data_IF_395359862446
#
_entry.id   IF_395359862446
#
_cell.length_a   1.000
_cell.length_b   1.000
_cell.length_c   1.000
_cell.angle_alpha   90.00
_cell.angle_beta   90.00
_cell.angle_gamma   90.00
#
_symmetry.space_group_name_H-M   'P 1'
#
loop_
_entity.id
_entity.type
_entity.pdbx_description
1 polymer ?
#
# COMPACT_ATOMS: atom_id res chain seq x y z
N UNK A 1 24.15 -29.85 -4.82
CA UNK A 1 23.02 -28.57 -4.78
C UNK A 1 22.12 -28.94 -3.58
N UNK A 2 22.30 -27.59 -2.88
CA UNK A 2 21.58 -27.57 -1.47
C UNK A 2 20.47 -27.09 -1.38
N UNK A 3 19.78 -26.42 0.01
CA UNK A 3 18.53 -26.06 -0.06
C UNK A 3 18.93 -24.42 -0.57
N UNK A 4 17.64 -23.93 -0.90
CA UNK A 4 17.74 -22.38 -1.53
C UNK A 4 18.16 -21.58 -0.42
N UNK A 5 18.30 -20.21 -1.03
CA UNK A 5 18.69 -19.21 0.03
C UNK A 5 17.71 -18.76 1.23
N UNK A 6 16.20 -18.69 0.02
CA UNK A 6 15.51 -18.77 1.16
C UNK A 6 14.51 -19.39 2.19
N UNK A 7 15.37 -20.49 2.25
CA UNK A 7 15.27 -21.59 2.61
C UNK A 7 15.40 -21.57 4.25
N UNK A 8 13.28 -22.10 5.13
CA UNK A 8 13.57 -21.99 6.39
C UNK A 8 14.08 -23.52 7.14
N UNK A 9 15.53 -23.53 7.32
CA UNK A 9 16.07 -24.55 8.04
C UNK A 9 15.81 -24.83 9.19
N UNK A 10 15.50 -24.38 10.36
CA UNK A 10 15.10 -24.15 11.56
C UNK A 10 14.15 -24.87 12.04
N UNK A 11 13.06 -25.09 11.28
CA UNK A 11 12.17 -25.83 11.65
C UNK A 11 11.73 -26.90 10.14
N UNK A 12 12.24 -27.64 9.95
CA UNK A 12 11.30 -28.39 8.50
C UNK A 12 10.40 -29.41 9.07
N UNK A 13 9.59 -30.13 8.10
CA UNK A 13 8.49 -30.91 8.73
C UNK A 13 8.92 -32.47 7.68
N UNK A 14 8.99 -33.50 8.53
CA UNK A 14 9.10 -34.79 7.67
C UNK A 14 7.85 -35.69 8.19
N UNK A 15 7.34 -35.83 7.25
CA UNK A 15 5.86 -36.44 6.79
C UNK A 15 6.31 -37.96 6.86
N UNK A 16 5.86 -38.97 7.67
CA UNK A 16 6.36 -40.34 7.84
C UNK A 16 5.10 -41.05 8.00
N UNK A 17 5.11 -42.07 7.25
CA UNK A 17 3.84 -43.33 7.33
C UNK A 17 4.20 -44.77 8.42
N UNK A 18 3.41 -44.60 9.41
CA UNK A 18 3.41 -45.84 10.30
C UNK A 18 3.09 -47.20 9.94
N UNK A 19 3.52 -48.38 10.38
CA UNK A 19 3.11 -49.07 9.77
C UNK A 19 1.29 -49.43 9.77
N UNK A 20 0.64 -48.69 10.96
CA UNK A 20 -0.91 -48.98 10.59
C UNK A 20 -1.11 -47.64 9.59
N UNK A 21 -0.67 -47.60 8.62
CA UNK A 21 -0.79 -46.11 7.78
C UNK A 21 -1.14 -45.08 8.20
N UNK A 22 -1.19 -45.19 9.48
CA UNK A 22 -1.44 -43.45 10.14
C UNK A 22 -0.29 -42.49 9.64
N UNK A 23 -0.57 -41.17 9.32
CA UNK A 23 0.84 -40.59 9.31
C UNK A 23 1.68 -40.07 10.76
N UNK A 24 2.70 -39.46 10.75
CA UNK A 24 3.16 -38.85 11.85
C UNK A 24 4.03 -38.12 11.50
N UNK A 25 4.24 -36.43 11.88
CA UNK A 25 5.36 -35.30 11.77
C UNK A 25 6.00 -35.31 12.67
N UNK A 26 7.54 -35.18 12.24
CA UNK A 26 8.49 -34.79 12.80
C UNK A 26 9.28 -33.90 12.83
N UNK A 27 9.30 -32.60 13.38
CA UNK A 27 9.67 -31.33 13.63
C UNK A 27 11.56 -31.67 13.59
N UNK A 28 11.79 -31.22 12.49
CA UNK A 28 13.78 -31.09 12.51
C UNK A 28 14.01 -29.69 12.44
N UNK A 29 15.48 -29.24 12.50
CA UNK A 29 16.17 -28.68 12.62
C UNK A 29 17.15 -29.36 11.41
N UNK A 30 16.71 -28.73 10.15
CA UNK A 30 17.85 -29.15 9.06
C UNK A 30 19.30 -28.15 9.15
N UNK A 31 19.19 -27.08 9.16
CA UNK A 31 20.35 -26.58 9.63
C UNK A 31 21.57 -26.82 10.93
N UNK A 32 20.99 -27.82 11.73
CA UNK A 32 21.16 -28.42 12.89
C UNK A 32 21.75 -29.61 12.35
N UNK A 33 20.76 -30.17 11.26
CA UNK A 33 21.26 -31.88 10.74
C UNK A 33 22.16 -31.56 9.94
N UNK A 34 22.52 -31.17 8.72
CA UNK A 34 23.45 -30.36 8.08
C UNK A 34 24.57 -30.01 8.62
N UNK A 35 24.94 -29.32 9.76
CA UNK A 35 26.13 -29.14 10.22
C UNK A 35 26.51 -30.21 11.13
N UNK A 36 25.72 -31.30 11.01
CA UNK A 36 26.25 -32.37 12.77
C UNK A 36 26.08 -31.92 13.62
N UNK A 37 25.21 -31.14 13.96
CA UNK A 37 24.96 -30.86 15.61
C UNK A 37 23.77 -32.13 16.11
N UNK A 38 23.21 -32.37 15.61
CA UNK A 38 21.94 -33.34 15.54
C UNK A 38 22.73 -34.71 15.07
N UNK A 39 21.75 -35.57 15.77
CA UNK A 39 21.60 -36.67 15.27
C UNK A 39 20.80 -37.11 13.59
N UNK A 40 21.26 -37.48 12.54
CA UNK A 40 20.84 -38.15 11.14
C UNK A 40 19.32 -39.05 11.64
N UNK A 41 18.22 -38.49 10.99
CA UNK A 41 17.54 -39.47 10.89
C UNK A 41 17.39 -40.45 9.28
N UNK A 42 17.01 -41.94 10.04
CA UNK A 42 17.08 -42.47 8.44
C UNK A 42 16.02 -42.24 8.06
N UNK A 43 15.74 -42.43 6.46
CA UNK A 43 14.60 -42.04 5.76
C UNK A 43 13.77 -43.40 5.58
N UNK A 44 12.61 -43.53 5.52
CA UNK A 44 11.87 -44.68 5.22
C UNK A 44 11.29 -44.91 3.87
N UNK A 45 10.22 -45.51 3.44
CA UNK A 45 9.69 -45.33 2.33
C UNK A 45 8.93 -44.87 2.46
N UNK A 46 8.24 -43.74 1.59
CA UNK A 46 6.98 -42.61 1.84
C UNK A 46 7.14 -41.41 2.96
N UNK A 47 8.44 -41.62 2.95
CA UNK A 47 8.58 -40.46 3.61
C UNK A 47 8.47 -38.75 2.88
N UNK A 48 8.41 -37.64 3.65
CA UNK A 48 7.96 -36.69 2.78
C UNK A 48 8.45 -35.68 3.60
N UNK A 49 9.64 -35.07 3.20
CA UNK A 49 10.07 -33.45 4.01
C UNK A 49 10.00 -32.33 3.13
N UNK A 50 8.88 -31.55 4.18
CA UNK A 50 8.39 -29.96 3.71
C UNK A 50 9.39 -29.01 4.08
N UNK A 51 10.04 -28.64 3.61
CA UNK A 51 11.21 -27.18 3.87
C UNK A 51 10.61 -26.01 3.37
N UNK A 52 9.79 -25.05 4.16
CA UNK A 52 9.26 -24.15 4.01
C UNK A 52 10.25 -22.95 3.89
N UNK A 53 9.99 -22.07 2.62
CA UNK A 53 10.86 -20.48 2.27
C UNK A 53 10.25 -19.91 3.96
N UNK A 54 11.38 -19.10 3.88
CA UNK A 54 11.04 -17.61 5.15
C UNK A 54 10.53 -16.71 4.02
N UNK A 55 10.04 -16.90 3.62
CA UNK A 55 9.36 -15.96 2.49
C UNK A 55 7.81 -16.18 2.82
N UNK A 56 7.36 -17.75 2.44
CA UNK A 56 6.47 -17.95 2.83
C UNK A 56 5.78 -17.93 4.26
N UNK A 57 6.91 -17.71 5.26
CA UNK A 57 6.45 -17.72 6.77
C UNK A 57 6.37 -16.35 6.93
N UNK A 58 6.72 -15.30 6.19
CA UNK A 58 7.02 -13.64 6.62
C UNK A 58 5.65 -13.32 6.12
N UNK A 59 4.74 -13.59 5.64
CA UNK A 59 3.62 -13.53 4.52
C UNK A 59 3.55 -12.35 3.41
N UNK A 60 2.81 -11.59 2.97
CA UNK A 60 2.45 -10.99 2.17
C UNK A 60 2.37 -9.07 2.72
N UNK A 61 3.40 -8.45 3.06
CA UNK A 61 4.07 -7.43 3.53
C UNK A 61 2.91 -6.46 2.45
N UNK A 62 2.09 -5.61 2.89
CA UNK A 62 1.74 -5.08 2.01
C UNK A 62 1.50 -3.45 2.62
N UNK A 63 1.27 -2.23 2.08
CA UNK A 63 1.13 -1.20 2.64
C UNK A 63 0.03 -0.49 1.19
N UNK A 64 -1.15 0.23 1.73
CA UNK A 64 -2.19 0.52 1.38
C UNK A 64 -2.35 2.33 1.34
N UNK A 65 -2.70 2.36 -0.33
CA UNK A 65 -2.32 3.62 -0.77
C UNK A 65 -3.63 4.20 -1.57
N UNK A 66 -4.06 5.15 -0.40
CA UNK A 66 -6.09 5.81 -0.63
C UNK A 66 -5.44 7.13 -1.03
N UNK A 67 -6.61 7.65 -1.85
CA UNK A 67 -7.28 9.23 -1.78
C UNK A 67 -6.48 9.18 -2.97
N UNK A 68 -6.21 11.02 -3.28
CA UNK A 68 -5.92 11.18 -5.21
C UNK A 68 -4.22 10.51 -5.62
N UNK A 69 -4.31 9.51 -5.45
CA UNK A 69 -3.40 9.81 -6.33
C UNK A 69 -3.98 8.42 -7.68
N UNK A 70 -3.21 8.38 -8.99
CA UNK A 70 -3.55 7.85 -10.24
C UNK A 70 -4.02 6.17 -10.16
N UNK A 71 -3.34 5.42 -8.98
CA UNK A 71 -3.50 4.15 -8.76
C UNK A 71 -4.14 3.79 -7.15
N UNK A 72 -4.97 3.71 -7.10
CA UNK A 72 -5.33 3.63 -5.37
C UNK A 72 -5.27 2.20 -5.17
N UNK A 73 -4.32 1.43 -4.57
CA UNK A 73 -4.36 0.32 -4.13
C UNK A 73 -3.47 -0.55 -3.27
N UNK A 74 -3.58 -1.61 -2.66
CA UNK A 74 -2.79 -1.77 -1.71
C UNK A 74 -1.02 -2.22 -2.62
N UNK A 75 -0.10 -2.18 -2.36
CA UNK A 75 0.83 -2.69 -2.79
C UNK A 75 2.02 -3.71 -2.02
N UNK A 76 2.67 -3.88 -2.55
CA UNK A 76 4.12 -5.30 -2.42
C UNK A 76 4.72 -4.25 -1.35
N UNK A 77 4.91 -4.06 0.19
CA UNK A 77 5.99 -3.47 0.58
C UNK A 77 7.73 -4.03 0.55
N UNK A 78 8.74 -3.19 0.20
CA UNK A 78 9.50 -3.30 0.15
C UNK A 78 10.44 -2.99 1.12
N UNK A 79 11.52 -3.14 2.23
CA UNK A 79 12.51 -2.72 3.36
C UNK A 79 13.24 -1.54 2.24
N UNK A 80 13.18 -0.30 3.54
CA UNK A 80 13.23 0.62 3.10
C UNK A 80 12.67 1.62 2.18
N UNK A 81 11.51 1.78 1.89
CA UNK A 81 10.64 2.14 0.90
C UNK A 81 10.01 3.70 1.48
N UNK A 82 9.90 4.32 1.35
CA UNK A 82 9.87 5.78 1.53
C UNK A 82 8.43 5.80 1.26
N UNK A 83 7.57 7.41 1.67
CA UNK A 83 6.82 7.67 0.64
C UNK A 83 6.69 8.53 0.15
N UNK A 84 7.55 8.82 -0.73
CA UNK A 84 7.90 9.04 -2.20
C UNK A 84 8.22 8.55 -3.11
N UNK A 85 8.56 6.72 -2.98
CA UNK A 85 8.61 5.56 -3.23
C UNK A 85 7.21 5.30 -3.48
N UNK A 86 6.12 5.58 -2.63
CA UNK A 86 5.36 4.27 -2.54
C UNK A 86 4.22 5.38 -3.49
N UNK A 87 4.09 6.95 -3.10
CA UNK A 87 3.30 7.76 -4.33
C UNK A 87 3.92 7.25 -5.84
N UNK A 88 5.30 7.11 -6.01
CA UNK A 88 5.78 6.83 -7.42
C UNK A 88 5.43 5.51 -8.10
N UNK A 89 4.65 4.65 -6.83
CA UNK A 89 4.50 3.29 -7.33
C UNK A 89 2.92 3.36 -7.66
N UNK A 90 2.26 4.23 -7.13
CA UNK A 90 0.91 4.72 -7.25
C UNK A 90 0.57 5.49 -8.29
N UNK A 91 2.02 5.75 -9.19
CA UNK A 91 1.46 6.61 -10.64
C UNK A 91 1.80 8.06 -10.30
N UNK A 92 2.24 8.52 -8.97
CA UNK A 92 1.95 9.83 -8.89
C UNK A 92 0.69 10.49 -8.12
N UNK A 93 0.90 11.47 -8.22
CA UNK A 93 -0.69 12.69 -7.62
C UNK A 93 -1.27 12.70 -8.81
N UNK A 94 -2.76 12.38 -8.53
CA UNK A 94 -3.66 13.53 -9.32
C UNK A 94 -3.71 15.23 -8.97
N UNK A 95 -4.53 15.65 -10.09
CA UNK A 95 -4.18 17.53 -10.30
C UNK A 95 -5.15 18.02 -8.63
N UNK A 96 -6.10 16.83 -8.28
CA UNK A 96 -7.14 17.26 -7.05
C UNK A 96 -6.40 17.15 -6.01
N UNK A 97 -5.47 16.29 -6.08
CA UNK A 97 -4.44 15.98 -4.22
C UNK A 97 -3.95 17.61 -3.63
N UNK A 98 -4.06 17.43 -2.51
CA UNK A 98 -3.31 18.36 -1.32
C UNK A 98 -2.05 17.76 -1.43
N UNK A 99 -1.17 19.01 -1.61
CA UNK A 99 0.31 19.02 -1.52
C UNK A 99 0.86 19.29 -0.09
N UNK A 100 -0.12 19.73 0.99
CA UNK A 100 0.17 20.12 2.08
C UNK A 100 -0.74 19.16 3.36
N UNK A 101 -0.95 17.63 2.90
CA UNK A 101 -1.33 16.89 3.87
C UNK A 101 -1.73 15.78 2.80
N UNK A 102 -0.70 14.42 3.45
CA UNK A 102 -0.69 13.19 3.15
C UNK A 102 -0.56 12.78 4.58
N UNK A 103 -1.44 12.40 5.05
CA UNK A 103 -1.53 11.29 6.40
C UNK A 103 -0.69 9.72 6.07
N UNK A 104 -0.38 9.34 7.15
CA UNK A 104 0.31 7.73 6.91
C UNK A 104 -0.15 7.32 8.30
N UNK A 105 -1.05 6.51 8.38
CA UNK A 105 -1.44 5.91 9.60
C UNK A 105 -0.86 4.23 9.73
N UNK A 106 -0.15 4.25 10.57
CA UNK A 106 0.79 3.20 11.20
C UNK A 106 0.60 2.51 12.52
N UNK A 107 -0.10 1.08 12.09
CA UNK A 107 -0.65 0.02 13.68
C UNK A 107 0.62 -0.22 14.44
N UNK A 108 -0.04 0.17 15.91
CA UNK A 108 0.56 -0.06 16.67
C UNK A 108 0.71 -1.56 17.15
N UNK A 109 2.14 -2.24 17.34
CA UNK A 109 2.32 -3.46 17.37
C UNK A 109 2.55 -3.99 19.02
N UNK A 110 2.09 -4.62 19.99
CA UNK A 110 2.09 -4.61 20.97
C UNK A 110 1.63 -6.26 21.25
N UNK A 111 3.02 -7.45 20.55
CA UNK A 111 2.70 -8.61 20.54
C UNK A 111 2.79 -9.45 22.00
N UNK A 112 3.20 -8.76 23.06
CA UNK A 112 3.43 -9.03 24.01
C UNK A 112 2.66 -8.47 24.98
N UNK A 113 1.96 -7.69 24.90
CA UNK A 113 0.70 -7.06 25.80
C UNK A 113 -0.35 -8.03 25.81
N UNK A 114 -0.66 -8.00 27.55
CA UNK A 114 -2.03 -8.64 27.91
C UNK A 114 -2.93 -7.76 28.04
N UNK A 115 -2.85 -6.59 28.05
CA UNK A 115 -4.13 -5.80 28.28
C UNK A 115 -4.24 -5.00 26.69
N UNK A 116 -5.46 -4.15 26.30
CA UNK A 116 -5.75 -3.67 25.30
C UNK A 116 -4.91 -2.15 25.28
N UNK A 117 -4.31 -1.90 23.76
CA UNK A 117 -3.46 -0.96 23.60
C UNK A 117 -4.57 0.14 23.85
N UNK A 118 -4.31 1.26 24.49
CA UNK A 118 -4.98 2.68 24.47
C UNK A 118 -5.10 3.39 23.28
N UNK A 119 -4.04 3.04 22.68
CA UNK A 119 -3.97 3.78 20.94
C UNK A 119 -3.71 2.46 20.33
N UNK A 120 -4.51 3.01 18.78
CA UNK A 120 -4.73 1.59 18.08
C UNK A 120 -3.47 1.78 16.85
N UNK A 121 -3.26 3.75 16.51
CA UNK A 121 -2.65 3.50 15.68
C UNK A 121 -1.38 4.60 15.67
N UNK A 122 -0.50 5.44 15.06
CA UNK A 122 0.13 6.33 15.12
C UNK A 122 -0.09 6.99 13.87
N UNK A 123 -0.39 8.41 13.84
CA UNK A 123 -0.51 8.83 12.64
C UNK A 123 0.33 10.12 12.71
N UNK A 124 1.04 10.06 10.89
CA UNK A 124 1.71 11.16 10.61
C UNK A 124 1.48 11.93 9.28
N UNK A 125 1.57 12.98 9.54
CA UNK A 125 1.16 13.93 8.92
C UNK A 125 2.38 14.74 7.72
N UNK A 126 2.49 14.80 6.30
CA UNK A 126 3.39 15.44 5.77
C UNK A 126 2.57 16.60 4.62
N UNK A 127 3.55 17.33 4.35
CA UNK A 127 3.71 18.17 3.14
C UNK A 127 4.55 17.63 1.84
N UNK A 128 4.03 17.45 1.04
CA UNK A 128 4.78 17.23 -0.49
C UNK A 128 5.02 18.69 -1.10
N UNK A 129 6.99 18.41 -1.16
CA UNK A 129 6.98 19.71 -2.12
C UNK A 129 7.56 19.48 -3.65
N UNK A 130 7.16 20.02 -4.23
CA UNK A 130 7.26 20.56 -6.05
C UNK A 130 7.28 19.04 -6.97
N UNK A 131 5.96 18.16 -5.94
CA UNK A 131 5.13 16.93 -6.26
C UNK A 131 5.35 15.50 -5.78
N UNK A 132 6.46 15.31 -4.75
CA UNK A 132 6.94 14.13 -4.60
C UNK A 132 8.20 14.20 -3.33
N UNK A 133 8.59 15.46 -3.06
CA UNK A 133 9.57 15.41 -1.88
C UNK A 133 8.93 15.83 -0.60
N UNK A 134 8.83 15.29 0.29
CA UNK A 134 8.74 14.94 1.62
C UNK A 134 9.20 16.24 2.57
N UNK A 135 8.39 17.46 2.80
CA UNK A 135 8.78 18.78 3.35
C UNK A 135 9.00 18.19 4.95
N UNK A 136 10.23 18.38 5.71
CA UNK A 136 10.77 18.56 6.62
C UNK A 136 11.02 17.11 7.32
N UNK A 137 11.24 15.59 6.60
CA UNK A 137 11.58 14.51 7.06
C UNK A 137 11.76 13.86 5.69
N UNK A 138 12.42 14.22 5.23
CA UNK A 138 13.16 13.58 3.56
C UNK A 138 13.64 12.14 3.85
N UNK A 139 13.21 11.18 5.01
CA UNK A 139 13.62 9.97 5.23
C UNK A 139 12.91 9.35 5.89
N UNK A 140 11.45 9.43 6.33
CA UNK A 140 10.41 8.75 6.32
C UNK A 140 10.18 7.14 5.88
N UNK A 141 10.75 6.02 6.46
CA UNK A 141 10.58 4.87 6.41
C UNK A 141 9.32 4.41 6.70
N UNK A 142 9.07 3.99 5.59
CA UNK A 142 7.47 2.98 5.60
C UNK A 142 7.78 1.88 6.37
N UNK A 143 6.39 1.44 7.11
CA UNK A 143 6.68 -0.27 8.02
C UNK A 143 5.44 -1.08 7.26
N UNK A 144 5.60 -2.33 7.06
CA UNK A 144 4.68 -3.16 6.43
C UNK A 144 3.39 -2.74 7.25
N UNK A 145 1.72 -2.43 6.27
CA UNK A 145 0.44 -2.06 6.48
C UNK A 145 0.55 -0.79 6.89
N UNK A 146 1.39 -0.01 6.52
CA UNK A 146 1.22 1.42 6.76
C UNK A 146 -0.02 1.75 5.91
N UNK A 147 -1.23 2.52 6.29
CA UNK A 147 -1.72 3.26 4.69
C UNK A 147 -1.61 5.18 5.03
N UNK A 148 -1.50 5.05 3.42
CA UNK A 148 -1.14 6.37 3.05
C UNK A 148 -2.36 7.14 2.40
N UNK A 149 -2.74 7.83 2.74
CA UNK A 149 -3.85 8.81 2.33
C UNK A 149 -3.86 9.99 2.02
N UNK A 150 -3.70 10.24 0.89
CA UNK A 150 -3.10 11.34 0.16
C UNK A 150 -4.78 12.16 0.40
N UNK A 151 -4.83 13.30 0.48
CA UNK A 151 -6.22 14.28 0.59
C UNK A 151 -6.69 15.07 -0.40
N UNK A 152 -7.73 15.22 -1.07
CA UNK A 152 -7.96 16.27 -2.11
C UNK A 152 -7.86 17.57 -1.88
N UNK A 153 -7.14 18.84 -2.36
CA UNK A 153 -7.07 20.42 -2.09
C UNK A 153 -8.14 20.72 -2.22
N UNK A 154 -8.75 21.58 -0.67
CA UNK A 154 -10.08 21.86 -0.44
C UNK A 154 -10.20 23.18 -1.24
N UNK A 155 -9.20 23.45 -2.23
CA UNK A 155 -9.34 24.43 -2.97
C UNK A 155 -9.34 24.03 -4.25
N UNK A 156 -9.04 22.89 -4.61
CA UNK A 156 -9.30 22.10 -5.92
C UNK A 156 -11.21 22.19 -6.74
N UNK A 157 -11.37 22.80 -7.54
CA UNK A 157 -12.89 22.76 -8.18
C UNK A 157 -12.11 22.72 -9.62
N UNK A 158 -13.12 21.36 -10.11
CA UNK A 158 -12.93 20.57 -11.67
C UNK A 158 -13.92 22.22 -12.51
N UNK A 159 -13.17 22.37 -13.63
CA UNK A 159 -13.78 23.42 -14.43
C UNK A 159 -15.37 23.23 -14.79
N UNK A 160 -16.18 23.39 -14.37
CA UNK A 160 -17.78 23.24 -15.03
C UNK A 160 -17.96 24.16 -16.14
N UNK A 161 -18.29 23.41 -17.58
CA UNK A 161 -18.82 24.63 -18.28
C UNK A 161 -20.55 24.22 -18.97
N UNK A 162 -20.87 25.21 -19.05
CA UNK A 162 -22.34 25.71 -19.49
C UNK A 162 -22.74 25.85 -20.85
N UNK A 163 -23.66 24.79 -21.70
CA UNK A 163 -23.55 25.37 -22.87
C UNK A 163 -25.07 26.12 -23.31
N UNK A 164 -24.64 27.45 -24.01
CA UNK A 164 -25.39 28.57 -24.92
C UNK A 164 -25.83 28.20 -25.91
N UNK A 165 -26.86 28.08 -26.34
CA UNK A 165 -27.76 27.76 -27.77
C UNK A 165 -28.92 28.95 -28.05
N UNK A 166 -28.93 29.09 -29.38
CA UNK A 166 -29.85 29.78 -30.12
C UNK A 166 -29.57 31.44 -30.17
N UNK A 167 -30.85 32.17 -30.31
CA UNK A 167 -30.36 33.98 -30.61
C UNK A 167 -29.72 34.03 -29.75
N UNK A 168 -28.14 33.78 -29.64
CA UNK A 168 -27.51 34.96 -29.36
C UNK A 168 -26.14 35.08 -29.79
N UNK A 169 -25.36 35.97 -29.87
CA UNK A 169 -24.66 36.46 -30.91
C UNK A 169 -23.05 35.69 -30.80
N UNK A 170 -22.74 34.96 -29.51
CA UNK A 170 -22.02 34.12 -29.79
C UNK A 170 -22.37 32.34 -28.93
N UNK A 171 -23.04 31.56 -29.70
CA UNK A 171 -23.33 30.36 -29.25
C UNK A 171 -22.13 29.67 -29.16
N UNK A 172 -22.31 28.67 -28.02
CA UNK A 172 -20.93 27.83 -27.49
C UNK A 172 -20.75 27.02 -25.78
N UNK A 173 -19.61 26.89 -25.66
CA UNK A 173 -19.52 26.70 -24.77
C UNK A 173 -18.76 27.14 -23.78
N UNK A 174 -19.12 27.85 -22.78
CA UNK A 174 -19.27 28.52 -21.67
C UNK A 174 -18.63 28.36 -20.33
N UNK A 175 -17.20 28.04 -19.71
CA UNK A 175 -16.76 28.16 -18.56
C UNK A 175 -17.47 28.70 -17.62
N UNK A 176 -18.14 28.00 -16.60
CA UNK A 176 -18.75 28.53 -14.91
C UNK A 176 -17.53 29.19 -14.30
N UNK A 177 -17.30 29.99 -14.07
CA UNK A 177 -16.48 31.46 -13.68
C UNK A 177 -16.47 31.59 -12.03
N UNK A 178 -17.74 30.57 -11.23
CA UNK A 178 -17.48 30.37 -9.58
C UNK A 178 -19.17 29.83 -9.29
N UNK A 179 -19.47 29.56 -8.49
CA UNK A 179 -20.27 29.34 -7.50
C UNK A 179 -21.65 30.34 -7.62
N UNK A 180 -21.60 31.52 -7.89
CA UNK A 180 -22.54 32.40 -7.76
C UNK A 180 -22.16 32.76 -9.47
N UNK A 181 -22.17 32.51 -10.39
CA UNK A 181 -22.45 32.65 -11.88
C UNK A 181 -23.79 32.72 -11.99
N UNK A 182 -24.25 33.61 -12.84
CA UNK A 182 -25.81 34.27 -13.44
C UNK A 182 -25.75 33.80 -14.40
N UNK A 183 -27.51 33.39 -14.77
CA UNK A 183 -27.86 33.74 -16.33
C UNK A 183 -27.62 35.07 -16.42
N UNK A 184 -27.64 35.63 -16.45
CA UNK A 184 -27.82 37.12 -16.89
C UNK A 184 -25.57 37.66 -17.02
N UNK A 185 -24.81 36.98 -16.36
CA UNK A 185 -23.66 36.77 -16.63
C UNK A 185 -23.25 36.32 -18.11
N UNK A 186 -23.68 35.01 -18.33
CA UNK A 186 -23.21 34.25 -19.26
C UNK A 186 -23.94 34.65 -20.50
N UNK A 187 -25.41 35.41 -20.89
CA UNK A 187 -25.81 36.27 -21.56
C UNK A 187 -24.80 37.42 -22.07
N UNK A 188 -24.23 37.83 -21.12
CA UNK A 188 -23.60 39.16 -21.07
C UNK A 188 -22.69 38.19 -21.98
N UNK A 189 -22.15 37.41 -21.61
CA UNK A 189 -20.61 36.85 -21.99
C UNK A 189 -20.84 36.34 -23.31
N UNK A 190 -21.92 35.90 -23.84
CA UNK A 190 -22.49 35.37 -25.12
C UNK A 190 -22.81 36.47 -26.02
N UNK A 191 -22.38 37.38 -25.69
CA UNK A 191 -22.80 39.02 -26.67
C UNK A 191 -24.25 39.29 -26.69
N UNK A 192 -24.94 38.91 -25.75
CA UNK A 192 -26.38 39.09 -25.37
C UNK A 192 -27.48 38.44 -26.62
N UNK A 193 -28.72 38.81 -26.56
CA UNK A 193 -29.58 38.47 -26.78
C UNK A 193 -29.63 39.21 -28.86
N UNK A 194 -29.26 38.34 -29.89
CA UNK A 194 -29.60 39.24 -31.49
C UNK A 194 -31.49 39.39 -31.71
#
# INVERSE_FOLDING_TARGET
EGPREDAFLNRTILYREKEDLSQEMLAVDLGKLLRGEIDDIPLKKNDRLYVPSATELRGDYVIDILGEVKNPRKYPFVDNMTLEDAVLQAGGLLESASMVRVDVSRRIKAPNSTEEAPVEAELFTFALKDGLVVEGDPGFILEPFDEIKVRRSPGYSEQQNVVVRGEVLYPGVYAKRSSNDRLSDLVKRAGGVT
#
